data_IF_035734176367
#
_entry.id   IF_035734176367
#
_cell.length_a   1.000
_cell.length_b   1.000
_cell.length_c   1.000
_cell.angle_alpha   90.00
_cell.angle_beta   90.00
_cell.angle_gamma   90.00
#
_symmetry.space_group_name_H-M   'P 1'
#
loop_
_entity.id
_entity.type
_entity.pdbx_description
1 polymer ?
#
# COMPACT_ATOMS: atom_id res chain seq x y z
N UNK A 1 -25.07 -67.00 10.57
CA UNK A 1 -24.99 -65.84 9.13
C UNK A 1 -26.03 -64.58 8.69
N UNK A 2 -25.95 -63.60 9.26
CA UNK A 2 -26.32 -62.73 8.61
C UNK A 2 -25.30 -61.64 9.10
N UNK A 3 -25.17 -60.90 7.69
CA UNK A 3 -24.24 -59.68 7.65
C UNK A 3 -25.19 -58.51 7.45
N UNK A 4 -25.46 -57.30 8.94
CA UNK A 4 -25.56 -56.14 8.69
C UNK A 4 -24.33 -55.37 9.03
N UNK A 5 -23.46 -54.77 7.54
CA UNK A 5 -23.02 -53.58 7.20
C UNK A 5 -24.76 -52.82 6.76
N UNK A 6 -24.22 -51.57 7.22
CA UNK A 6 -24.68 -50.00 6.58
C UNK A 6 -25.96 -49.08 6.84
N UNK A 7 -25.35 -47.69 7.06
CA UNK A 7 -25.89 -46.25 7.22
C UNK A 7 -26.84 -46.15 8.40
N UNK A 8 -26.76 -44.93 8.74
CA UNK A 8 -26.30 -43.59 8.25
C UNK A 8 -25.04 -42.77 8.38
N UNK A 9 -24.73 -42.20 7.80
CA UNK A 9 -23.99 -40.62 7.17
C UNK A 9 -24.91 -40.12 6.95
N UNK A 10 -25.63 -39.44 7.99
CA UNK A 10 -26.75 -38.57 7.35
C UNK A 10 -27.17 -37.15 8.43
N UNK A 11 -26.06 -37.32 9.44
CA UNK A 11 -26.01 -36.27 10.43
C UNK A 11 -24.77 -35.25 10.21
N UNK A 12 -24.15 -35.56 9.46
CA UNK A 12 -23.15 -34.51 9.40
C UNK A 12 -23.38 -32.95 8.59
N UNK A 13 -24.65 -33.21 7.93
CA UNK A 13 -24.80 -31.86 6.38
C UNK A 13 -25.40 -30.88 6.91
N UNK A 14 -26.43 -31.00 8.30
CA UNK A 14 -27.16 -29.89 8.69
C UNK A 14 -26.71 -28.55 9.52
N UNK A 15 -24.80 -29.07 9.90
CA UNK A 15 -24.25 -27.54 10.25
C UNK A 15 -23.96 -27.27 9.74
N UNK A 16 -23.31 -27.02 8.50
CA UNK A 16 -22.39 -26.22 7.30
C UNK A 16 -23.54 -25.48 6.93
N UNK A 17 -24.78 -25.00 6.64
CA UNK A 17 -25.68 -24.03 6.19
C UNK A 17 -25.54 -22.46 6.37
N UNK A 18 -25.02 -22.74 8.34
CA UNK A 18 -25.12 -21.31 8.88
C UNK A 18 -23.97 -20.38 8.58
N UNK A 19 -23.27 -20.53 8.04
CA UNK A 19 -22.07 -20.13 7.99
C UNK A 19 -21.81 -18.89 6.68
N UNK A 20 -23.05 -18.88 5.67
CA UNK A 20 -22.96 -18.36 4.30
C UNK A 20 -23.56 -16.89 4.39
N UNK A 21 -23.88 -16.64 5.50
CA UNK A 21 -24.42 -15.30 5.57
C UNK A 21 -24.42 -13.77 6.31
N UNK A 22 -22.96 -14.15 6.75
CA UNK A 22 -22.36 -12.46 6.75
C UNK A 22 -21.46 -12.25 6.41
N UNK A 23 -21.32 -11.87 4.87
CA UNK A 23 -20.45 -11.53 4.40
C UNK A 23 -20.74 -10.64 3.18
N UNK A 24 -22.06 -9.76 3.80
CA UNK A 24 -22.20 -8.38 2.80
C UNK A 24 -21.55 -7.52 3.59
N UNK A 25 -20.22 -6.97 3.34
CA UNK A 25 -19.89 -6.03 3.85
C UNK A 25 -20.60 -4.52 3.19
N UNK A 26 -21.57 -3.92 3.78
CA UNK A 26 -22.14 -2.40 3.74
C UNK A 26 -21.05 -1.79 2.99
N UNK A 27 -21.10 -1.54 1.56
CA UNK A 27 -20.54 -0.25 1.13
C UNK A 27 -21.26 0.97 1.65
N UNK A 28 -20.75 1.40 2.16
CA UNK A 28 -21.44 2.79 2.80
C UNK A 28 -21.62 4.23 1.56
N UNK A 29 -22.57 4.68 1.80
CA UNK A 29 -22.05 6.04 0.61
C UNK A 29 -21.29 6.95 0.92
N UNK A 30 -20.31 6.93 1.01
CA UNK A 30 -19.09 7.25 1.50
C UNK A 30 -18.57 7.26 -0.10
N UNK A 31 -18.63 6.19 -0.94
CA UNK A 31 -17.88 5.74 -1.93
C UNK A 31 -18.12 6.23 -3.16
N UNK A 32 -19.18 7.43 -3.60
CA UNK A 32 -20.54 7.46 -4.73
C UNK A 32 -19.17 8.46 -5.68
N UNK A 33 -18.55 9.19 -5.11
CA UNK A 33 -17.89 9.83 -6.25
C UNK A 33 -16.35 9.60 -7.10
N UNK A 34 -15.81 9.70 -7.89
CA UNK A 34 -14.16 8.94 -8.09
C UNK A 34 -13.36 9.76 -7.61
N UNK A 35 -13.49 10.68 -6.78
CA UNK A 35 -12.34 11.71 -6.08
C UNK A 35 -12.61 11.52 -4.81
N UNK A 36 -13.71 10.98 -4.00
CA UNK A 36 -13.92 9.87 -2.80
C UNK A 36 -13.47 8.47 -2.85
N UNK A 37 -13.49 8.18 -3.66
CA UNK A 37 -12.90 6.77 -3.84
C UNK A 37 -11.60 6.86 -3.77
N UNK A 38 -10.90 7.70 -4.46
CA UNK A 38 -9.40 8.00 -5.09
C UNK A 38 -9.14 8.46 -3.77
N UNK A 39 -9.27 9.20 -2.80
CA UNK A 39 -9.32 9.44 -1.54
C UNK A 39 -9.24 8.69 0.03
N UNK A 40 -10.13 7.52 -0.34
CA UNK A 40 -10.27 6.21 0.42
C UNK A 40 -8.84 5.28 -0.15
N UNK A 41 -9.00 5.45 -1.47
CA UNK A 41 -7.41 4.14 -1.86
C UNK A 41 -6.50 5.01 -1.57
N UNK A 42 -6.06 5.97 -1.67
CA UNK A 42 -4.93 6.67 -1.03
C UNK A 42 -4.26 6.82 0.39
N UNK A 43 -5.24 7.04 0.96
CA UNK A 43 -5.89 6.97 2.61
C UNK A 43 -5.03 5.70 3.29
N UNK A 44 -5.91 4.48 2.97
CA UNK A 44 -6.06 3.14 3.23
C UNK A 44 -4.98 2.05 2.87
N UNK A 45 -4.25 2.83 1.17
CA UNK A 45 -3.10 1.51 0.70
C UNK A 45 -2.15 2.08 1.19
N UNK A 46 -2.15 3.59 2.41
CA UNK A 46 -0.95 4.08 3.19
C UNK A 46 0.23 4.68 2.01
N UNK A 47 -0.66 5.01 0.88
CA UNK A 47 0.72 5.53 -0.33
C UNK A 47 1.68 6.83 0.48
N UNK A 48 1.09 7.46 1.36
CA UNK A 48 1.78 8.60 2.15
C UNK A 48 2.82 8.04 2.48
N UNK A 49 2.85 6.86 3.22
CA UNK A 49 4.21 6.33 4.17
C UNK A 49 5.39 6.49 3.27
N UNK A 50 5.31 5.91 2.02
CA UNK A 50 6.73 6.29 1.20
C UNK A 50 6.58 7.10 0.08
N UNK A 51 5.54 8.04 0.35
CA UNK A 51 5.69 9.18 -0.83
C UNK A 51 5.65 10.57 -0.19
N UNK A 52 5.65 10.30 1.23
CA UNK A 52 5.69 11.92 1.91
C UNK A 52 6.76 12.06 2.57
N UNK A 53 7.93 12.66 2.32
CA UNK A 53 9.03 12.96 3.11
C UNK A 53 8.83 13.34 4.24
N UNK A 54 10.00 12.53 5.19
CA UNK A 54 10.36 13.42 6.61
C UNK A 54 10.54 13.84 6.86
N UNK A 55 10.71 14.74 7.65
CA UNK A 55 11.97 16.26 8.10
C UNK A 55 12.18 15.62 10.00
N UNK A 56 13.41 15.89 10.26
CA UNK A 56 13.48 15.80 11.44
C UNK A 56 12.09 16.73 12.18
N UNK A 57 11.64 16.42 13.60
CA UNK A 57 10.87 16.97 14.11
C UNK A 57 11.31 16.49 16.12
N UNK A 58 10.34 16.62 16.95
CA UNK A 58 10.36 16.33 18.26
C UNK A 58 10.30 15.28 18.72
N UNK A 59 9.58 14.78 18.35
CA UNK A 59 9.57 12.92 18.00
C UNK A 59 10.07 11.94 17.09
N UNK A 60 11.28 12.51 16.42
CA UNK A 60 12.26 12.02 15.66
C UNK A 60 11.64 12.34 13.84
N UNK A 61 11.57 11.47 12.75
CA UNK A 61 11.21 11.82 11.49
C UNK A 61 9.62 11.88 11.80
N UNK A 62 9.42 13.05 11.02
CA UNK A 62 8.05 12.86 11.25
C UNK A 62 7.70 13.36 9.66
N UNK A 63 6.43 13.14 9.22
CA UNK A 63 5.57 12.99 7.80
C UNK A 63 6.47 14.80 7.33
N UNK A 64 6.47 15.65 6.86
CA UNK A 64 6.34 16.77 5.69
C UNK A 64 5.52 16.81 5.17
N UNK A 65 4.16 17.16 5.77
CA UNK A 65 2.95 17.58 5.02
C UNK A 65 3.00 19.01 3.98
N UNK A 66 3.72 20.00 4.03
CA UNK A 66 4.11 20.83 3.30
C UNK A 66 4.46 20.29 1.95
N UNK A 67 5.13 18.95 1.42
CA UNK A 67 5.46 18.00 0.19
C UNK A 67 5.13 16.48 0.67
N UNK A 68 3.24 16.72 0.77
CA UNK A 68 2.87 15.21 1.03
C UNK A 68 2.30 15.02 -0.56
N UNK A 69 2.87 13.78 -0.08
CA UNK A 69 2.97 13.05 -1.45
C UNK A 69 3.77 13.22 -2.32
N UNK A 70 4.92 13.87 -2.56
CA UNK A 70 5.52 14.24 -3.50
C UNK A 70 6.73 13.85 -3.63
N UNK A 71 7.21 12.57 -3.01
CA UNK A 71 7.95 11.46 -3.22
C UNK A 71 9.27 12.36 -2.69
N UNK A 72 10.51 11.63 -3.28
CA UNK A 72 11.59 12.05 -3.32
C UNK A 72 12.07 13.38 -3.25
N UNK A 73 12.15 14.78 -2.47
CA UNK A 73 12.37 15.69 -2.87
C UNK A 73 13.75 16.21 -3.72
N UNK A 74 13.58 16.83 -4.69
CA UNK A 74 14.52 16.94 -5.58
C UNK A 74 15.72 17.74 -5.19
N UNK A 75 16.02 18.55 -3.94
CA UNK A 75 16.74 19.38 -3.01
C UNK A 75 17.64 18.48 -2.93
N UNK A 76 16.88 16.84 -2.57
CA UNK A 76 18.38 16.36 -1.39
C UNK A 76 18.36 15.18 -1.90
N UNK A 77 19.88 15.14 -2.33
CA UNK A 77 20.67 14.86 -3.10
C UNK A 77 21.24 13.37 -1.71
N UNK A 78 20.51 12.22 -2.28
CA UNK A 78 21.16 10.96 -1.42
C UNK A 78 22.74 11.02 -1.81
N UNK A 79 23.54 10.84 -0.35
CA UNK A 79 24.53 10.32 -0.46
C UNK A 79 24.53 9.18 -0.80
N UNK A 80 25.76 8.72 -1.62
CA UNK A 80 25.90 7.23 -2.15
C UNK A 80 25.83 6.18 -0.69
N UNK A 81 24.93 5.52 -1.01
CA UNK A 81 24.47 4.65 0.70
C UNK A 81 25.61 3.74 0.59
N UNK A 82 25.76 3.84 1.51
CA UNK A 82 27.02 2.55 1.94
C UNK A 82 26.41 1.03 1.64
N UNK A 83 27.14 0.14 0.96
CA UNK A 83 27.33 -0.65 0.57
C UNK A 83 26.58 -1.97 1.18
N UNK A 84 25.53 -2.54 0.70
CA UNK A 84 24.83 -3.56 1.74
C UNK A 84 25.48 -4.65 1.76
N UNK A 85 25.69 -4.67 2.96
CA UNK A 85 26.97 -6.24 3.82
C UNK A 85 26.18 -7.40 3.36
N UNK A 86 25.63 -8.04 3.08
CA UNK A 86 24.94 -9.15 2.89
C UNK A 86 23.93 -9.47 1.74
N UNK A 87 23.27 -11.01 1.53
CA UNK A 87 22.50 -11.19 0.29
C UNK A 87 20.99 -10.74 0.63
N UNK A 88 20.92 -9.47 0.03
CA UNK A 88 18.97 -8.89 -0.12
C UNK A 88 18.88 -7.94 1.32
N UNK A 89 20.34 -7.32 1.63
CA UNK A 89 19.58 -6.61 2.91
C UNK A 89 19.76 -5.01 1.96
N UNK A 90 18.58 -4.20 2.73
CA UNK A 90 18.65 -3.11 2.31
C UNK A 90 18.30 -1.90 3.39
N UNK A 91 18.53 -0.54 2.84
CA UNK A 91 18.17 0.68 3.68
C UNK A 91 17.63 1.31 3.00
N UNK A 92 16.84 2.63 3.98
CA UNK A 92 16.55 3.75 3.33
C UNK A 92 16.83 4.77 4.07
N UNK A 93 16.71 5.80 3.47
CA UNK A 93 16.71 7.39 3.43
C UNK A 93 16.35 7.97 4.78
N UNK A 94 16.66 9.02 5.31
CA UNK A 94 16.10 9.41 6.80
C UNK A 94 14.86 10.30 6.36
N UNK A 95 14.42 10.73 4.81
CA UNK A 95 13.38 11.16 4.31
C UNK A 95 11.80 10.09 4.27
N UNK A 96 12.57 8.95 4.22
CA UNK A 96 11.82 7.27 4.13
C UNK A 96 11.33 7.48 2.63
N UNK A 97 11.99 8.16 1.76
CA UNK A 97 11.42 8.17 0.16
C UNK A 97 12.52 7.77 -0.79
N UNK A 98 13.19 6.69 -0.06
CA UNK A 98 14.29 6.34 -0.90
C UNK A 98 14.97 5.28 -0.66
N UNK A 99 15.04 4.42 -1.08
CA UNK A 99 15.28 2.94 -1.00
C UNK A 99 16.79 2.36 -1.33
N UNK A 100 17.46 1.53 -0.85
CA UNK A 100 18.41 1.05 -1.52
C UNK A 100 18.81 -0.73 -1.50
N UNK A 101 19.51 -1.37 -2.05
CA UNK A 101 19.81 -2.65 -1.98
C UNK A 101 20.63 -2.89 -3.38
N UNK A 102 21.04 -4.38 -3.44
CA UNK A 102 21.33 -5.24 -4.54
C UNK A 102 20.85 -4.63 -5.81
N UNK A 103 19.90 -4.51 -5.99
CA UNK A 103 19.60 -3.80 -7.62
C UNK A 103 19.71 -1.87 -7.60
N UNK A 104 20.41 -1.50 -6.40
CA UNK A 104 20.44 0.31 -6.32
C UNK A 104 19.87 0.52 -5.96
N UNK A 105 19.29 2.13 -6.19
CA UNK A 105 18.47 3.15 -4.91
C UNK A 105 17.66 3.17 -6.55
N UNK A 106 15.93 2.70 -5.55
CA UNK A 106 14.70 3.22 -5.63
C UNK A 106 13.96 4.59 -5.17
N UNK A 107 13.81 5.37 -5.66
CA UNK A 107 13.13 7.10 -5.69
C UNK A 107 11.70 6.71 -5.53
N UNK A 108 10.71 6.98 -4.26
CA UNK A 108 9.80 7.44 -4.36
C UNK A 108 8.99 8.41 -5.38
N UNK A 109 8.41 8.15 -6.45
CA UNK A 109 7.73 8.99 -7.21
C UNK A 109 6.88 10.35 -6.64
N UNK A 110 6.49 11.37 -7.23
CA UNK A 110 5.83 12.68 -7.40
C UNK A 110 4.38 12.30 -7.32
N UNK A 111 3.61 12.00 -6.55
CA UNK A 111 1.98 11.12 -7.00
C UNK A 111 1.51 12.93 -6.90
N UNK A 112 2.20 14.23 -7.00
CA UNK A 112 1.27 15.42 -6.62
C UNK A 112 0.80 15.73 -8.37
N UNK A 113 -0.75 16.80 -8.48
CA UNK A 113 -0.56 17.88 -9.64
C UNK A 113 0.32 18.23 -10.17
N UNK A 114 1.72 18.53 -9.74
CA UNK A 114 3.15 19.35 -9.92
C UNK A 114 3.07 18.36 -11.61
N UNK A 115 3.94 19.25 -12.22
CA UNK A 115 4.57 19.18 -13.68
C UNK A 115 5.47 17.99 -13.41
N UNK A 116 6.37 18.11 -12.38
CA UNK A 116 7.03 16.68 -11.78
C UNK A 116 6.74 15.55 -11.45
N UNK A 117 5.51 15.48 -11.36
CA UNK A 117 4.36 14.36 -10.95
C UNK A 117 3.08 13.93 -11.87
N UNK A 118 2.59 13.53 -11.50
CA UNK A 118 1.16 13.22 -12.09
C UNK A 118 0.11 14.15 -13.08
N UNK A 119 1.20 15.56 -12.99
CA UNK A 119 0.30 17.03 -13.33
C UNK A 119 -0.08 16.91 -15.29
N UNK A 120 0.64 15.66 -15.89
CA UNK A 120 0.59 15.81 -16.89
C UNK A 120 -0.02 14.41 -17.72
N UNK A 121 -0.46 13.45 -16.53
CA UNK A 121 -1.20 12.35 -16.55
C UNK A 121 -2.28 11.92 -17.19
N UNK A 122 -2.62 10.97 -17.79
CA UNK A 122 -4.43 10.95 -18.24
C UNK A 122 -4.87 9.77 -16.84
N UNK A 123 -5.54 9.59 -17.01
CA UNK A 123 -6.51 8.58 -15.84
C UNK A 123 -5.63 7.06 -16.16
N UNK A 124 -6.31 6.82 -17.45
CA UNK A 124 -5.65 5.56 -17.80
C UNK A 124 -4.10 5.09 -18.31
N UNK A 125 -3.30 6.43 -18.30
CA UNK A 125 -2.14 6.36 -18.04
C UNK A 125 -1.76 6.06 -16.54
N UNK A 126 -2.35 6.83 -15.55
CA UNK A 126 -2.32 6.48 -13.80
C UNK A 126 -2.70 4.89 -13.88
N UNK A 127 -3.99 4.21 -14.42
CA UNK A 127 -4.27 2.57 -14.88
C UNK A 127 -3.32 1.85 -14.58
N UNK A 128 -2.66 2.02 -15.94
CA UNK A 128 -1.92 1.11 -16.58
C UNK A 128 -0.11 0.97 -16.02
N UNK A 129 0.18 1.97 -15.21
CA UNK A 129 1.26 2.21 -14.25
C UNK A 129 1.60 0.96 -13.38
#
# INVERSE_FOLDING_TARGET
MISLRTFPTLLALACWSSLVAAGAQASGPAADTPVARGAYLVRSMACADCHTPHRPGPNGAEPDLALGLSGHPHGQVLQAPAASTGPWVWGGSGTNTAFWGPWGVSYAANLTPDATGLGAWTAEQFVQA
#
